data_IF_863118896447
#
_entry.id   IF_863118896447
#
_cell.length_a   1.000
_cell.length_b   1.000
_cell.length_c   1.000
_cell.angle_alpha   90.00
_cell.angle_beta   90.00
_cell.angle_gamma   90.00
#
_symmetry.space_group_name_H-M   'P 1'
#
loop_
_entity.id
_entity.type
_entity.pdbx_description
1 polymer ?
#
# COMPACT_ATOMS: atom_id res chain seq x y z
N UNK A 1 -9.92 -15.35 -3.63
CA UNK A 1 -9.58 -15.50 -2.06
C UNK A 1 -9.76 -14.64 -0.87
N UNK A 2 -10.90 -14.33 0.02
CA UNK A 2 -10.95 -13.63 0.53
C UNK A 2 -9.94 -13.22 1.98
N UNK A 3 -9.05 -12.25 1.47
CA UNK A 3 -8.21 -11.14 2.82
C UNK A 3 -9.31 -10.69 3.44
N UNK A 4 -9.31 -11.40 5.01
CA UNK A 4 -9.85 -10.99 6.40
C UNK A 4 -8.47 -9.52 6.34
N UNK A 5 -9.06 -8.12 6.12
CA UNK A 5 -8.08 -7.27 7.18
C UNK A 5 -8.51 -7.38 8.63
N UNK A 6 -7.48 -8.06 9.11
CA UNK A 6 -7.27 -7.96 10.68
C UNK A 6 -7.20 -6.59 11.36
N UNK A 7 -8.53 -6.19 12.29
CA UNK A 7 -8.04 -4.77 12.63
C UNK A 7 -6.92 -5.54 13.54
N UNK A 8 -5.99 -5.06 13.54
CA UNK A 8 -4.85 -5.33 15.10
C UNK A 8 -5.15 -4.41 16.25
N UNK A 9 -5.95 -4.60 17.50
CA UNK A 9 -5.99 -4.12 18.49
C UNK A 9 -4.60 -4.99 19.19
N UNK A 10 -3.44 -4.01 19.16
CA UNK A 10 -2.33 -4.60 19.38
C UNK A 10 -2.64 -4.78 20.86
N UNK A 11 -2.13 -6.04 21.62
CA UNK A 11 -2.05 -6.23 22.47
C UNK A 11 -0.17 -6.12 22.96
N UNK A 12 0.34 -5.31 23.60
CA UNK A 12 1.68 -5.02 24.00
C UNK A 12 2.36 -6.52 24.74
N UNK A 13 2.70 -7.65 24.02
CA UNK A 13 3.73 -8.61 24.33
C UNK A 13 5.02 -8.45 23.62
N UNK A 14 6.31 -8.42 23.71
CA UNK A 14 7.66 -8.45 23.55
C UNK A 14 7.90 -7.28 22.69
N UNK A 15 8.93 -6.44 22.93
CA UNK A 15 10.08 -5.52 22.58
C UNK A 15 10.29 -5.72 20.81
N UNK A 16 9.51 -5.95 20.27
CA UNK A 16 9.70 -5.41 19.12
C UNK A 16 9.11 -3.95 18.33
N UNK A 17 10.29 -3.12 17.87
CA UNK A 17 9.66 -1.73 17.79
C UNK A 17 8.98 -1.73 16.60
N UNK A 18 8.03 -1.25 16.58
CA UNK A 18 6.62 -1.36 15.19
C UNK A 18 7.17 -0.98 13.87
N UNK A 19 8.54 -0.04 13.91
CA UNK A 19 9.49 0.96 12.90
C UNK A 19 9.82 -0.28 12.60
N UNK A 20 10.50 -1.66 12.95
CA UNK A 20 11.37 -2.44 12.11
C UNK A 20 10.71 -3.45 10.73
N UNK A 21 9.00 -3.48 11.60
CA UNK A 21 8.49 -4.25 10.44
C UNK A 21 7.94 -3.75 9.47
N UNK A 22 7.41 -2.93 9.27
CA UNK A 22 7.30 -1.79 8.10
C UNK A 22 8.23 -0.48 7.61
N UNK A 23 8.23 -0.07 6.49
CA UNK A 23 8.51 0.73 6.01
C UNK A 23 8.05 1.72 5.36
N UNK A 24 7.64 2.80 5.81
CA UNK A 24 6.58 3.78 5.10
C UNK A 24 7.40 4.19 3.73
N UNK A 25 6.43 4.47 3.19
CA UNK A 25 6.47 4.76 1.48
C UNK A 25 7.47 6.44 1.56
N UNK A 26 8.63 6.82 1.04
CA UNK A 26 8.80 7.63 0.67
C UNK A 26 9.51 7.89 -0.72
N UNK A 27 9.02 9.42 -1.21
CA UNK A 27 9.45 9.57 -2.94
C UNK A 27 10.94 9.10 -2.82
N UNK A 28 12.30 9.07 -1.81
CA UNK A 28 13.29 9.29 -2.15
C UNK A 28 14.35 7.97 -2.17
N UNK A 29 13.17 6.92 -1.34
CA UNK A 29 13.62 5.82 -0.82
C UNK A 29 12.93 4.78 -1.80
N UNK A 30 13.70 3.34 -2.13
CA UNK A 30 13.36 2.38 -3.22
C UNK A 30 13.67 1.42 -2.70
N UNK A 31 12.64 0.38 -2.54
CA UNK A 31 13.27 -0.60 -1.72
C UNK A 31 14.33 -1.62 -2.50
N UNK A 32 14.57 -2.92 -1.32
CA UNK A 32 15.92 -3.02 -2.43
C UNK A 32 15.28 -4.91 -1.69
N UNK A 33 16.47 -5.58 -2.20
CA UNK A 33 15.54 -7.29 -1.81
C UNK A 33 15.83 -7.53 -0.44
N UNK A 34 16.72 -6.40 -0.02
CA UNK A 34 17.04 -7.16 1.59
C UNK A 34 16.08 -6.16 2.33
N UNK A 35 15.18 -5.62 1.73
CA UNK A 35 13.71 -5.06 2.82
C UNK A 35 12.68 -7.02 2.27
N UNK A 36 12.80 -7.29 1.79
CA UNK A 36 11.75 -8.62 1.79
C UNK A 36 12.31 -10.10 2.67
N UNK A 37 12.13 -9.82 3.52
CA UNK A 37 12.22 -10.68 4.77
C UNK A 37 11.33 -11.51 5.27
N UNK A 38 10.06 -11.62 4.53
CA UNK A 38 9.66 -12.90 4.51
C UNK A 38 9.86 -13.74 4.24
N UNK A 39 9.23 -15.52 4.64
CA UNK A 39 9.65 -16.30 4.13
C UNK A 39 9.14 -16.82 2.88
N UNK A 40 9.98 -17.18 1.57
CA UNK A 40 9.21 -17.29 0.39
C UNK A 40 8.36 -18.53 0.33
N UNK A 41 7.11 -18.37 -0.47
CA UNK A 41 6.65 -19.99 -0.93
C UNK A 41 6.80 -20.10 -2.03
N UNK A 42 7.73 -21.58 -2.01
CA UNK A 42 8.43 -22.50 -2.65
C UNK A 42 7.77 -23.05 -3.70
N UNK A 43 5.76 -23.27 -3.17
CA UNK A 43 5.03 -23.33 -4.11
C UNK A 43 4.23 -22.20 -5.00
N UNK A 44 4.82 -21.16 -4.35
CA UNK A 44 3.80 -20.15 -5.47
C UNK A 44 3.95 -20.40 -6.89
N UNK A 45 3.83 -19.93 -7.69
CA UNK A 45 4.17 -19.23 -8.90
C UNK A 45 5.19 -18.04 -9.25
N UNK A 46 4.72 -16.85 -8.32
CA UNK A 46 5.35 -15.96 -8.36
C UNK A 46 7.12 -16.29 -7.69
N UNK A 47 7.75 -15.14 -8.29
CA UNK A 47 9.21 -15.10 -7.79
C UNK A 47 9.22 -14.53 -7.08
N UNK A 48 8.57 -12.88 -6.42
CA UNK A 48 8.73 -12.35 -5.30
C UNK A 48 7.07 -11.77 -5.25
N UNK A 49 6.77 -11.49 -3.64
CA UNK A 49 5.58 -10.76 -3.73
C UNK A 49 5.88 -9.53 -3.09
N UNK A 50 5.13 -8.88 -3.10
CA UNK A 50 5.42 -7.33 -2.32
C UNK A 50 3.52 -7.45 -1.41
N UNK A 51 3.68 -7.24 -0.30
CA UNK A 51 2.76 -6.76 0.54
C UNK A 51 2.69 -5.31 1.65
N UNK A 52 1.62 -4.53 0.40
CA UNK A 52 1.79 -3.09 1.17
C UNK A 52 0.36 -2.96 1.45
N UNK A 53 0.22 -1.84 2.44
CA UNK A 53 -0.97 -1.17 2.99
C UNK A 53 -1.22 -0.05 3.38
N UNK A 54 -2.69 0.13 3.40
CA UNK A 54 -2.65 1.71 4.07
C UNK A 54 -3.31 1.71 5.30
N UNK A 55 -2.19 2.35 6.43
CA UNK A 55 -2.30 2.57 7.38
C UNK A 55 -3.47 3.54 7.49
N UNK A 56 -4.54 3.49 8.13
CA UNK A 56 -5.50 4.60 8.43
C UNK A 56 -5.90 5.06 10.07
N UNK A 57 -5.64 5.77 10.71
CA UNK A 57 -5.72 6.11 11.87
C UNK A 57 -6.60 7.63 12.02
N UNK A 58 -7.16 7.22 12.95
CA UNK A 58 -8.61 8.37 13.15
C UNK A 58 -8.45 8.75 14.71
N UNK A 59 -8.21 9.81 14.99
CA UNK A 59 -7.76 10.15 16.90
C UNK A 59 -8.92 11.34 16.83
N UNK A 60 -9.81 10.80 18.00
CA UNK A 60 -10.68 11.99 18.54
C UNK A 60 -10.29 13.30 18.91
N UNK A 61 -10.50 14.01 18.39
CA UNK A 61 -10.26 15.35 19.65
C UNK A 61 -11.22 16.35 19.78
N UNK A 62 -11.21 17.30 20.65
CA UNK A 62 -12.23 17.99 21.13
C UNK A 62 -12.81 19.40 20.28
N UNK A 63 -11.83 19.47 18.78
CA UNK A 63 -12.20 20.45 17.89
C UNK A 63 -11.85 19.48 16.53
N UNK A 64 -12.83 17.70 16.72
CA UNK A 64 -12.76 17.22 15.81
C UNK A 64 -11.93 16.12 15.61
N UNK A 65 -11.73 15.62 14.32
CA UNK A 65 -10.52 14.44 14.23
C UNK A 65 -8.91 14.83 13.89
N UNK A 66 -8.21 14.17 14.09
CA UNK A 66 -6.95 14.01 13.24
C UNK A 66 -6.82 12.99 12.64
N UNK A 67 -6.28 12.60 11.35
CA UNK A 67 -6.04 11.84 10.89
C UNK A 67 -4.77 11.16 10.47
N UNK A 68 -4.58 10.10 10.25
CA UNK A 68 -2.94 10.02 9.58
C UNK A 68 -3.31 8.42 8.76
N UNK A 69 -2.59 8.78 7.49
CA UNK A 69 -3.21 7.95 6.49
C UNK A 69 -1.95 7.61 5.40
N UNK A 70 -0.85 6.15 5.75
CA UNK A 70 0.42 6.21 5.09
C UNK A 70 0.61 5.15 4.75
N UNK A 71 0.79 4.99 3.33
CA UNK A 71 1.32 3.94 2.57
C UNK A 71 2.34 3.14 3.10
N UNK A 72 2.59 1.73 3.59
CA UNK A 72 3.52 0.82 4.24
C UNK A 72 3.89 -0.35 3.74
N UNK A 73 5.04 -1.02 3.54
CA UNK A 73 5.78 -2.08 2.95
C UNK A 73 5.68 -2.49 4.26
N UNK A 74 5.32 -4.07 4.57
CA UNK A 74 5.48 -5.30 5.53
C UNK A 74 6.47 -5.94 4.75
N UNK A 75 7.84 -5.74 5.50
CA UNK A 75 9.34 -6.57 5.53
C UNK A 75 8.93 -8.16 5.77
N UNK A 76 7.87 -8.56 6.52
CA UNK A 76 8.37 -10.04 6.99
C UNK A 76 7.43 -10.77 6.43
N UNK A 77 6.06 -10.17 5.62
CA UNK A 77 5.13 -10.35 4.84
C UNK A 77 5.55 -10.50 3.63
N UNK A 78 6.21 -9.77 2.82
CA UNK A 78 6.78 -9.68 1.64
C UNK A 78 7.83 -10.69 1.46
N UNK A 79 8.31 -11.14 0.23
CA UNK A 79 9.34 -12.45 0.08
C UNK A 79 9.64 -12.39 -1.33
N UNK A 80 10.97 -12.73 -1.60
CA UNK A 80 11.61 -12.91 -2.92
C UNK A 80 12.09 -14.40 -2.91
N UNK A 81 11.94 -15.64 -3.80
CA UNK A 81 12.57 -16.45 -4.17
C UNK A 81 13.20 -16.11 -5.20
N UNK A 82 13.04 -15.82 -6.18
CA UNK A 82 13.87 -15.75 -7.76
C UNK A 82 14.02 -14.00 -7.63
N UNK A 83 15.27 -13.57 -7.95
CA UNK A 83 15.74 -11.87 -7.92
C UNK A 83 16.15 -11.72 -9.78
N UNK A 84 14.73 -12.07 -10.60
CA UNK A 84 14.50 -11.79 -12.07
C UNK A 84 14.76 -10.68 -12.33
N UNK A 85 15.44 -10.24 -12.92
CA UNK A 85 15.81 -8.76 -14.39
C UNK A 85 14.24 -8.16 -13.90
N UNK A 86 14.27 -7.22 -13.89
CA UNK A 86 12.93 -6.30 -13.68
C UNK A 86 11.97 -6.51 -12.18
N UNK A 87 11.92 -7.51 -11.84
CA UNK A 87 10.90 -8.10 -10.62
C UNK A 87 11.49 -6.86 -9.35
N UNK A 88 11.85 -6.47 -9.36
CA UNK A 88 12.22 -5.58 -7.88
C UNK A 88 11.84 -4.47 -8.79
N UNK A 89 11.71 -3.76 -9.49
CA UNK A 89 11.09 -2.29 -10.37
C UNK A 89 9.65 -2.72 -9.90
N UNK A 90 9.14 -3.66 -10.71
CA UNK A 90 8.02 -4.85 -10.81
C UNK A 90 6.73 -4.25 -9.35
N UNK A 91 7.65 -4.88 -8.18
CA UNK A 91 7.17 -5.11 -6.64
C UNK A 91 7.56 -3.42 -6.18
N UNK A 92 8.40 -2.70 -6.65
CA UNK A 92 8.29 -1.15 -5.86
C UNK A 92 7.09 -0.65 -6.64
N UNK A 93 6.55 -0.78 -7.70
CA UNK A 93 5.33 -0.48 -8.38
C UNK A 93 4.30 -1.31 -7.45
N UNK A 94 4.27 -2.04 -6.87
CA UNK A 94 2.79 -2.33 -6.13
C UNK A 94 2.69 -1.52 -4.88
N UNK A 95 4.29 -1.25 -4.59
CA UNK A 95 4.15 0.18 -3.04
C UNK A 95 3.83 1.23 -3.80
N UNK A 96 3.92 1.59 -4.75
CA UNK A 96 3.76 2.73 -5.54
C UNK A 96 2.29 2.87 -5.90
N UNK A 97 2.16 2.15 -6.24
CA UNK A 97 0.13 1.93 -6.53
C UNK A 97 -0.14 2.08 -4.96
N UNK A 98 0.23 1.72 -4.04
CA UNK A 98 -0.33 1.72 -2.73
C UNK A 98 -0.05 3.03 -2.43
N UNK A 99 1.06 3.66 -2.52
CA UNK A 99 0.80 5.25 -2.31
C UNK A 99 -0.24 6.20 -3.01
N UNK A 100 -0.45 5.86 -4.06
CA UNK A 100 -1.28 6.30 -5.21
C UNK A 100 -2.77 6.49 -4.26
N UNK A 101 -3.17 5.90 -3.55
CA UNK A 101 -4.34 5.51 -2.90
C UNK A 101 -4.37 5.90 -1.60
N UNK A 102 -3.41 5.88 -0.66
CA UNK A 102 -3.17 6.54 0.27
C UNK A 102 -3.27 8.09 -0.30
N UNK A 103 -2.69 8.57 -1.21
CA UNK A 103 -3.17 10.13 -1.36
C UNK A 103 -4.45 10.46 -1.91
N UNK A 104 -4.86 8.89 -2.88
CA UNK A 104 -6.57 9.51 -3.03
C UNK A 104 -7.54 9.05 -1.25
N UNK A 105 -6.90 8.28 -0.79
CA UNK A 105 -7.62 8.48 0.85
C UNK A 105 -7.43 9.95 1.32
N UNK A 106 -6.27 10.55 1.64
CA UNK A 106 -5.91 11.64 2.19
C UNK A 106 -6.88 13.06 1.38
N UNK A 107 -6.94 12.92 -0.39
CA UNK A 107 -7.41 13.74 -0.83
C UNK A 107 -9.12 13.66 -0.10
N UNK A 108 -9.95 11.92 -0.35
CA UNK A 108 -11.13 11.87 0.18
C UNK A 108 -11.62 12.06 1.68
N UNK A 109 -10.45 12.19 2.15
CA UNK A 109 -10.84 12.84 3.55
C UNK A 109 -10.97 14.03 4.22
N UNK A 110 -10.12 14.78 3.69
CA UNK A 110 -10.09 16.10 3.32
C UNK A 110 -11.31 16.94 2.87
N UNK A 111 -11.58 16.11 2.05
CA UNK A 111 -13.19 17.14 1.01
C UNK A 111 -13.97 16.21 1.89
N UNK A 112 -13.98 15.42 2.57
CA UNK A 112 -15.14 15.14 3.35
C UNK A 112 -15.88 15.60 4.19
N UNK A 113 -17.34 15.48 3.91
CA UNK A 113 -18.58 16.43 4.79
C UNK A 113 -19.13 15.39 5.46
N UNK A 114 -18.98 15.73 6.67
CA UNK A 114 -19.52 14.61 8.00
C UNK A 114 -21.35 14.65 7.55
N UNK A 115 -22.08 13.45 7.82
CA UNK A 115 -23.28 12.95 7.96
C UNK A 115 -23.83 13.42 9.57
N UNK A 116 -24.50 12.99 9.60
CA UNK A 116 -25.54 13.00 11.19
C UNK A 116 -25.30 11.66 11.08
N UNK A 117 -24.54 10.93 12.38
CA UNK A 117 -24.40 9.80 12.25
C UNK A 117 -23.27 9.12 12.83
N UNK A 118 -22.64 7.90 12.56
CA UNK A 118 -21.77 7.52 13.13
C UNK A 118 -20.50 8.06 12.26
N UNK A 119 -19.48 8.97 12.23
CA UNK A 119 -18.54 9.43 11.52
C UNK A 119 -17.27 8.28 11.52
N UNK A 120 -16.89 7.34 12.21
CA UNK A 120 -16.19 6.06 12.22
C UNK A 120 -16.35 5.22 11.25
N UNK A 121 -17.81 4.92 10.94
CA UNK A 121 -18.44 3.95 10.17
C UNK A 121 -18.14 5.27 8.86
N UNK A 122 -18.40 6.19 8.47
CA UNK A 122 -18.59 7.25 6.90
C UNK A 122 -17.14 7.35 6.46
N UNK A 123 -16.16 7.17 7.49
CA UNK A 123 -14.71 6.70 7.50
C UNK A 123 -13.90 5.50 7.09
N UNK A 124 -14.19 4.56 7.46
CA UNK A 124 -14.92 2.99 6.81
C UNK A 124 -15.31 3.16 5.77
N UNK A 125 -15.96 3.24 5.48
CA UNK A 125 -16.82 3.02 3.78
C UNK A 125 -15.80 3.61 2.97
N UNK A 126 -15.37 5.12 3.26
CA UNK A 126 -14.24 5.90 2.36
C UNK A 126 -13.06 4.87 1.99
N UNK A 127 -12.76 4.43 3.10
CA UNK A 127 -11.57 3.40 3.22
C UNK A 127 -12.14 2.20 2.34
N UNK A 128 -12.53 1.07 2.66
CA UNK A 128 -12.96 0.43 2.18
C UNK A 128 -13.31 0.71 0.50
N UNK A 129 -14.06 1.29 0.34
CA UNK A 129 -13.78 1.39 -1.27
C UNK A 129 -12.88 2.05 -1.89
N UNK A 130 -11.55 2.76 -1.24
CA UNK A 130 -10.35 3.45 -1.59
C UNK A 130 -9.32 1.59 -1.90
N UNK A 131 -9.88 0.75 -1.12
CA UNK A 131 -8.87 -0.47 -0.96
C UNK A 131 -9.16 -1.31 -1.74
N UNK A 132 -10.59 -1.21 -2.38
CA UNK A 132 -11.34 -1.82 -3.55
C UNK A 132 -10.68 -1.54 -4.87
N UNK A 133 -10.43 0.02 -5.13
CA UNK A 133 -9.97 0.60 -6.13
C UNK A 133 -8.37 0.18 -6.54
N UNK A 134 -7.69 0.11 -5.15
CA UNK A 134 -6.77 -0.40 -5.12
C UNK A 134 -6.50 -1.72 -5.95
N UNK A 135 -7.32 -2.67 -4.92
CA UNK A 135 -7.04 -4.40 -5.59
C UNK A 135 -7.34 -4.34 -6.79
N UNK A 136 -8.60 -3.43 -7.51
CA UNK A 136 -8.69 -3.61 -8.71
C UNK A 136 -7.20 -3.16 -9.69
N UNK A 137 -6.72 -1.62 -9.58
CA UNK A 137 -5.77 -1.45 -9.91
C UNK A 137 -4.54 -2.41 -9.92
N UNK A 138 -4.03 -2.50 -8.84
CA UNK A 138 -2.91 -4.29 -8.76
C UNK A 138 -3.15 -5.29 -9.55
N UNK A 139 -4.51 -5.49 -9.70
CA UNK A 139 -4.91 -6.69 -10.09
C UNK A 139 -4.99 -6.69 -11.88
N UNK A 140 -5.10 -5.41 -12.12
CA UNK A 140 -4.91 -4.74 -13.38
C UNK A 140 -3.27 -4.94 -14.11
N UNK A 141 -2.66 -4.04 -12.92
CA UNK A 141 -1.47 -4.23 -13.33
C UNK A 141 -0.39 -5.33 -13.38
N UNK A 142 -0.67 -6.06 -12.04
CA UNK A 142 0.08 -7.83 -12.41
C UNK A 142 -0.37 -8.22 -13.90
N UNK A 143 -1.85 -8.20 -13.98
CA UNK A 143 -2.03 -9.08 -15.59
C UNK A 143 -1.50 -8.37 -16.55
N UNK A 144 -1.51 -6.77 -16.58
CA UNK A 144 -0.73 -6.65 -17.80
C UNK A 144 0.68 -6.67 -18.17
N UNK A 145 1.66 -6.56 -16.95
CA UNK A 145 2.63 -6.81 -16.89
C UNK A 145 3.17 -8.43 -16.53
N UNK A 146 2.58 -8.98 -16.61
CA UNK A 146 2.18 -10.67 -16.72
C UNK A 146 3.40 -11.11 -15.71
N UNK A 147 3.60 -10.22 -14.65
CA UNK A 147 3.97 -10.07 -13.33
C UNK A 147 5.46 -9.89 -13.52
N UNK A 148 6.03 -8.77 -14.09
CA UNK A 148 7.12 -8.15 -14.64
C UNK A 148 7.95 -9.11 -15.91
N UNK A 149 7.03 -10.11 -16.53
CA UNK A 149 7.61 -10.73 -17.76
C UNK A 149 7.64 -9.56 -18.98
N UNK A 150 6.37 -9.02 -18.93
CA UNK A 150 6.00 -8.17 -20.39
C UNK A 150 6.85 -6.55 -19.72
N UNK A 151 7.79 -6.52 -20.52
CA UNK A 151 9.19 -5.30 -20.44
C UNK A 151 8.49 -3.73 -20.79
N UNK A 152 8.08 -3.87 -21.88
CA UNK A 152 6.60 -2.97 -22.56
C UNK A 152 6.00 -2.42 -21.78
N UNK A 153 4.87 -3.58 -21.21
CA UNK A 153 3.78 -2.92 -20.43
C UNK A 153 4.29 -2.67 -18.86
N UNK A 154 5.62 -3.43 -18.76
CA UNK A 154 6.28 -2.56 -17.46
C UNK A 154 6.68 -0.91 -17.72
N UNK A 155 7.41 -0.76 -18.53
CA UNK A 155 7.74 0.52 -19.06
C UNK A 155 6.54 1.87 -19.41
N UNK A 156 5.11 0.91 -19.62
CA UNK A 156 3.94 1.80 -19.77
C UNK A 156 3.29 2.24 -18.19
N UNK A 157 3.87 0.80 -17.43
CA UNK A 157 2.96 0.99 -15.89
C UNK A 157 4.20 1.94 -15.15
N UNK A 158 5.19 1.89 -15.04
CA UNK A 158 6.12 2.99 -14.88
C UNK A 158 5.65 4.21 -14.72
N UNK A 159 5.53 4.66 -16.09
CA UNK A 159 5.53 5.99 -16.48
C UNK A 159 3.70 6.66 -15.94
N UNK A 160 2.97 5.70 -15.93
CA UNK A 160 1.59 6.08 -15.57
C UNK A 160 1.28 5.98 -14.14
N UNK A 161 2.00 5.31 -13.14
CA UNK A 161 2.62 5.03 -11.87
C UNK A 161 3.08 6.66 -11.39
N UNK A 162 4.19 7.08 -11.88
CA UNK A 162 4.85 7.99 -11.74
C UNK A 162 3.85 9.24 -12.03
N UNK A 163 3.38 9.53 -13.19
CA UNK A 163 2.41 10.86 -13.48
C UNK A 163 1.17 10.73 -12.69
N UNK A 164 0.49 9.50 -11.97
CA UNK A 164 -0.69 9.82 -10.69
C UNK A 164 0.05 9.97 -9.91
N UNK A 165 1.35 9.42 -9.01
CA UNK A 165 2.06 10.19 -8.36
C UNK A 165 2.08 11.48 -8.04
N UNK A 166 2.52 12.15 -9.18
CA UNK A 166 2.69 13.34 -9.44
C UNK A 166 1.60 14.59 -9.72
N UNK A 167 0.38 13.68 -9.99
CA UNK A 167 -0.89 14.39 -10.01
C UNK A 167 -1.45 14.48 -8.81
N UNK A 168 -0.92 14.03 -8.00
CA UNK A 168 -1.59 13.98 -6.81
C UNK A 168 -0.68 14.21 -5.20
N UNK A 169 0.11 15.08 -5.76
CA UNK A 169 1.63 15.78 -5.35
C UNK A 169 0.90 16.46 -4.29
N UNK A 170 0.32 17.35 -3.97
CA UNK A 170 -0.35 17.67 -3.29
C UNK A 170 -1.44 16.98 -2.06
N UNK A 171 -1.56 15.96 -2.28
CA UNK A 171 -1.46 14.94 -0.76
C UNK A 171 -0.96 14.13 -0.86
N UNK A 172 0.48 14.10 -0.96
CA UNK A 172 1.72 13.60 -0.21
C UNK A 172 1.96 14.22 1.43
N UNK A 173 2.08 13.36 2.37
CA UNK A 173 2.86 13.88 3.45
C UNK A 173 3.98 14.89 3.83
#
# INVERSE_FOLDING_TARGET
MKRTVLLLLASFASGRSFSQDVIAWDSATKLTWADFAGKADRNSPYNAVTISGILFKINPGSDGYSDSIIAVFYRFESWVKDRAAGALIHEQGHFDITEIFARKLRKRVQEFVPKRGDLGHQLRLLYDETESERDAMENLYDKETKHSIDAVRQAYWNGRIQKELKDLEKFSE
#
